data_IF_401692214247
#
_entry.id   IF_401692214247
#
_cell.length_a   1.000
_cell.length_b   1.000
_cell.length_c   1.000
_cell.angle_alpha   90.00
_cell.angle_beta   90.00
_cell.angle_gamma   90.00
#
_symmetry.space_group_name_H-M   'P 1'
#
loop_
_entity.id
_entity.type
_entity.pdbx_description
1 polymer ?
#
# COMPACT_ATOMS: atom_id res chain seq x y z
N UNK A 1 4.25 9.98 -19.90
CA UNK A 1 3.69 9.73 -18.91
C UNK A 1 2.44 9.00 -18.48
N UNK A 2 2.78 7.76 -18.64
CA UNK A 2 1.58 7.24 -18.60
C UNK A 2 0.65 7.39 -16.89
N UNK A 3 -0.43 7.43 -16.89
CA UNK A 3 -1.43 7.51 -15.90
C UNK A 3 -1.31 6.98 -14.45
N UNK A 4 -0.98 5.55 -15.03
CA UNK A 4 -0.39 4.44 -14.19
C UNK A 4 0.71 4.82 -13.20
N UNK A 5 1.81 5.20 -13.26
CA UNK A 5 3.54 5.87 -13.13
C UNK A 5 3.09 7.09 -11.89
N UNK A 6 2.07 7.44 -12.63
CA UNK A 6 2.18 9.38 -11.72
C UNK A 6 1.07 8.79 -10.53
N UNK A 7 0.30 7.73 -10.71
CA UNK A 7 -0.76 7.51 -9.07
C UNK A 7 0.11 6.60 -8.18
N UNK A 8 1.48 5.99 -9.05
CA UNK A 8 1.64 5.06 -8.28
C UNK A 8 3.22 5.80 -7.31
N UNK A 9 3.84 7.11 -8.03
CA UNK A 9 4.67 7.93 -7.05
C UNK A 9 3.23 8.24 -6.37
N UNK A 10 2.36 9.20 -6.42
CA UNK A 10 1.48 9.60 -5.42
C UNK A 10 0.78 8.41 -3.98
N UNK A 11 0.91 7.15 -4.62
CA UNK A 11 0.19 6.29 -3.55
C UNK A 11 1.59 5.73 -2.70
N UNK A 12 2.95 6.06 -3.17
CA UNK A 12 3.84 5.57 -2.39
C UNK A 12 4.27 6.81 -1.14
N UNK A 13 3.61 8.04 -1.56
CA UNK A 13 3.75 8.92 -0.56
C UNK A 13 2.28 8.89 0.41
N UNK A 14 1.55 7.92 0.47
CA UNK A 14 0.33 7.63 1.40
C UNK A 14 0.17 6.68 2.38
N UNK A 15 -0.43 7.04 3.17
CA UNK A 15 -0.01 5.90 4.75
C UNK A 15 -0.63 4.74 4.07
N UNK A 16 -0.14 3.67 4.76
CA UNK A 16 -0.87 2.19 4.55
C UNK A 16 -2.18 1.88 4.81
N UNK A 17 -2.80 2.68 5.71
CA UNK A 17 -4.18 2.40 6.01
C UNK A 17 -5.62 3.38 4.73
N UNK A 18 -4.41 4.09 4.40
CA UNK A 18 -5.44 5.16 3.07
C UNK A 18 -5.08 4.10 1.63
N UNK A 19 -4.15 3.32 1.84
CA UNK A 19 -3.77 2.46 0.28
C UNK A 19 -4.94 0.87 0.76
N UNK A 20 -5.27 0.36 1.96
CA UNK A 20 -5.96 -0.55 2.41
C UNK A 20 -7.28 0.06 2.12
N UNK A 21 -7.88 1.29 2.49
CA UNK A 21 -8.97 2.00 2.07
C UNK A 21 -9.14 2.12 0.84
N UNK A 22 -8.46 2.56 -0.11
CA UNK A 22 -8.50 2.75 -1.65
C UNK A 22 -8.40 1.39 -2.42
N UNK A 23 -7.91 -0.05 -1.38
CA UNK A 23 -8.28 -1.50 -2.27
C UNK A 23 -9.63 -1.81 -1.56
N UNK A 24 -10.38 -1.29 -0.66
CA UNK A 24 -11.51 -1.59 -0.42
C UNK A 24 -12.65 -0.79 -1.23
N UNK A 25 -12.10 0.38 -2.08
CA UNK A 25 -12.93 0.92 -3.25
C UNK A 25 -12.35 0.81 -4.46
N UNK A 26 -11.73 -0.28 -4.61
CA UNK A 26 -10.97 -0.68 -6.06
C UNK A 26 -11.85 -0.68 -7.06
N UNK A 27 -13.32 -0.73 -6.85
CA UNK A 27 -14.43 -1.10 -7.93
C UNK A 27 -14.56 0.51 -8.31
N UNK A 28 -14.21 1.33 -7.77
CA UNK A 28 -14.51 2.77 -7.98
C UNK A 28 -13.51 3.22 -8.45
N UNK A 29 -12.58 2.87 -8.76
CA UNK A 29 -11.45 3.14 -9.75
C UNK A 29 -11.22 2.97 -10.96
N UNK A 30 -10.19 3.76 -11.26
CA UNK A 30 -10.12 3.71 -12.73
C UNK A 30 -8.98 2.53 -13.25
N UNK A 31 -9.01 1.41 -14.44
CA UNK A 31 -8.45 0.37 -14.49
C UNK A 31 -6.60 0.93 -14.22
N UNK A 32 -6.25 2.16 -14.59
CA UNK A 32 -4.67 2.51 -14.46
C UNK A 32 -4.70 2.98 -12.95
N UNK A 33 -5.54 3.31 -12.43
CA UNK A 33 -5.48 3.52 -10.77
C UNK A 33 -5.35 1.95 -9.53
N UNK A 34 -6.21 1.60 -9.94
CA UNK A 34 -6.36 -0.55 -9.90
C UNK A 34 -4.52 -0.75 -9.90
N UNK A 35 -3.85 -0.69 -10.82
CA UNK A 35 -3.00 -1.45 -11.37
C UNK A 35 -2.26 -0.78 -9.95
N UNK A 36 -2.06 0.73 -10.66
CA UNK A 36 -0.46 1.53 -9.72
C UNK A 36 -0.84 1.50 -8.02
N UNK A 37 -2.36 1.44 -7.50
CA UNK A 37 -2.71 0.50 -6.10
C UNK A 37 -2.35 -0.71 -5.82
N UNK A 38 -2.58 -1.68 -6.76
CA UNK A 38 -1.68 -3.26 -6.58
C UNK A 38 -0.18 -2.94 -7.04
N UNK A 39 0.07 -2.69 -7.72
CA UNK A 39 1.96 -2.41 -7.86
C UNK A 39 2.17 -2.08 -6.48
N UNK A 40 1.57 -0.39 -5.24
CA UNK A 40 2.09 0.02 -4.27
C UNK A 40 1.53 -1.34 -3.28
N UNK A 41 0.93 -1.61 -3.26
CA UNK A 41 0.37 -2.46 -2.01
C UNK A 41 1.63 -3.85 -2.23
N UNK A 42 1.88 -4.47 -3.54
CA UNK A 42 2.65 -5.66 -3.73
C UNK A 42 3.87 -4.78 -2.84
N UNK A 43 4.55 -3.80 -3.31
CA UNK A 43 5.85 -3.23 -3.17
C UNK A 43 5.89 -3.49 -1.57
N UNK A 44 4.69 -2.94 -1.41
CA UNK A 44 4.85 -1.99 0.65
C UNK A 44 4.72 -3.50 1.25
N UNK A 45 4.27 -4.88 0.52
CA UNK A 45 3.87 -6.42 1.13
C UNK A 45 2.66 -6.22 2.02
N UNK A 46 1.68 -4.76 1.69
CA UNK A 46 0.71 -5.04 2.37
C UNK A 46 -0.51 -6.09 1.46
N UNK A 47 -0.45 -6.41 0.84
CA UNK A 47 -1.06 -8.28 0.46
C UNK A 47 -0.60 -8.89 0.59
N UNK A 48 -1.69 -9.44 1.75
CA UNK A 48 -1.20 -11.10 2.68
C UNK A 48 -1.57 -12.52 1.81
N UNK A 49 0.22 -11.78 0.60
CA UNK A 49 0.55 -12.86 0.24
C UNK A 49 1.19 -13.77 0.85
N UNK A 50 1.61 -13.71 2.05
CA UNK A 50 1.93 -14.94 2.87
C UNK A 50 3.19 -14.18 3.62
N UNK A 51 3.28 -13.35 4.87
CA UNK A 51 3.88 -13.03 5.95
C UNK A 51 3.48 -12.57 7.04
N UNK A 52 2.77 -13.43 8.45
CA UNK A 52 2.22 -13.00 9.23
C UNK A 52 3.57 -11.69 10.21
N UNK A 53 4.42 -12.07 9.96
CA UNK A 53 5.56 -11.04 10.28
C UNK A 53 5.43 -9.63 10.14
N UNK A 54 3.97 -9.08 10.76
CA UNK A 54 4.19 -7.44 10.87
C UNK A 54 5.09 -7.51 12.04
N UNK A 55 5.99 -6.29 11.02
CA UNK A 55 6.81 -5.56 11.64
C UNK A 55 6.79 -4.81 13.07
N UNK A 56 5.67 -5.15 13.77
CA UNK A 56 5.25 -4.36 14.72
C UNK A 56 6.37 -4.88 16.18
N UNK A 57 7.77 -5.14 15.70
CA UNK A 57 8.81 -5.05 16.42
C UNK A 57 9.49 -3.42 16.60
N UNK A 58 9.20 -2.54 16.18
CA UNK A 58 9.97 -1.29 16.59
C UNK A 58 9.44 0.01 17.18
N UNK A 59 8.32 -0.52 17.98
CA UNK A 59 8.08 0.27 18.86
C UNK A 59 9.44 0.04 19.66
N UNK A 60 10.64 1.06 19.68
CA UNK A 60 11.70 1.31 20.24
C UNK A 60 10.99 1.95 21.89
N UNK A 61 11.78 1.15 22.60
CA UNK A 61 11.37 1.17 24.23
C UNK A 61 9.68 0.72 24.87
N UNK A 62 10.09 0.86 26.24
CA UNK A 62 10.90 0.81 27.41
C UNK A 62 11.54 -0.51 28.14
N UNK A 63 12.36 -0.52 28.73
CA UNK A 63 13.13 -0.71 30.04
C UNK A 63 14.47 -1.48 30.34
N UNK A 64 14.96 -0.98 30.85
CA UNK A 64 16.46 -1.61 31.51
C UNK A 64 16.91 -0.61 32.42
#
# INVERSE_FOLDING_TARGET
>A
MTSTRISEQTYRGWSNPILLELKEREDQLSPSARQALQNVLVERRLLDTGNPSGSDRRKADPVG
#
